data_IF_496668914267
#
_entry.id   IF_496668914267
#
_cell.length_a   1.000
_cell.length_b   1.000
_cell.length_c   1.000
_cell.angle_alpha   90.00
_cell.angle_beta   90.00
_cell.angle_gamma   90.00
#
_symmetry.space_group_name_H-M   'P 1'
#
loop_
_entity.id
_entity.type
_entity.pdbx_description
1 polymer ?
#
# COMPACT_ATOMS: atom_id res chain seq x y z
N UNK A 1 10.26 -8.12 33.56
CA UNK A 1 10.20 -7.22 34.12
C UNK A 1 9.11 -6.28 33.56
N UNK A 2 7.80 -6.22 33.65
CA UNK A 2 6.61 -5.77 32.81
C UNK A 2 7.24 -3.88 32.90
N UNK A 3 8.33 -3.82 31.92
CA UNK A 3 8.76 -2.35 31.44
C UNK A 3 7.55 -1.54 31.12
N UNK A 4 6.37 -1.93 30.80
CA UNK A 4 4.79 -1.25 30.34
C UNK A 4 4.84 -0.40 31.60
N UNK A 5 4.50 -1.54 33.22
CA UNK A 5 3.91 -1.19 34.14
C UNK A 5 4.80 -0.05 34.55
N UNK A 6 6.20 -0.22 34.93
CA UNK A 6 6.76 0.93 35.59
C UNK A 6 6.82 2.27 34.46
N UNK A 7 6.93 1.62 33.47
CA UNK A 7 6.74 2.87 32.88
C UNK A 7 5.54 4.18 33.03
N UNK A 8 4.77 3.55 32.99
CA UNK A 8 2.76 4.11 33.48
C UNK A 8 2.99 3.98 34.98
N UNK A 9 3.60 3.57 36.18
CA UNK A 9 3.74 3.92 36.91
C UNK A 9 4.77 5.25 37.42
N UNK A 10 6.23 5.49 36.76
CA UNK A 10 6.32 6.82 36.67
C UNK A 10 5.43 7.81 36.07
N UNK A 11 4.71 7.55 35.24
CA UNK A 11 3.71 8.96 34.91
C UNK A 11 3.16 10.10 35.85
N UNK A 12 3.46 11.39 36.09
CA UNK A 12 2.12 11.90 36.68
C UNK A 12 0.69 11.15 36.58
N UNK A 13 0.34 11.60 37.64
CA UNK A 13 -1.60 11.19 37.70
C UNK A 13 -2.74 11.83 36.59
N UNK A 14 -1.80 13.33 36.25
CA UNK A 14 -2.86 13.62 35.43
C UNK A 14 -2.54 13.25 34.16
N UNK A 15 -1.04 13.00 33.13
CA UNK A 15 -1.09 12.34 31.89
C UNK A 15 -1.81 11.05 32.05
N UNK A 16 -1.62 10.28 32.95
CA UNK A 16 -2.40 8.66 32.73
C UNK A 16 -3.96 8.94 33.30
N UNK A 17 -4.55 10.12 33.64
CA UNK A 17 -5.69 10.44 33.31
C UNK A 17 -6.21 10.55 31.93
N UNK A 18 -5.06 11.74 31.51
CA UNK A 18 -5.28 11.78 30.03
C UNK A 18 -5.47 10.72 29.16
N UNK A 19 -4.37 9.68 28.90
CA UNK A 19 -4.14 8.84 28.74
C UNK A 19 -5.09 7.44 28.58
N UNK A 20 -5.69 7.40 30.06
CA UNK A 20 -6.90 6.64 30.41
C UNK A 20 -8.35 7.22 29.86
N UNK A 21 -8.31 8.77 28.97
CA UNK A 21 -9.60 9.35 28.90
C UNK A 21 -9.36 9.41 27.22
N UNK A 22 -8.44 9.05 26.34
CA UNK A 22 -8.38 9.28 25.20
C UNK A 22 -8.51 7.64 25.22
N UNK A 23 -7.75 6.47 25.55
CA UNK A 23 -8.27 5.42 24.77
C UNK A 23 -9.61 4.82 25.67
N UNK A 24 -10.46 5.43 26.44
CA UNK A 24 -12.06 5.25 26.61
C UNK A 24 -11.99 4.13 28.56
N UNK A 25 -10.45 4.14 28.50
CA UNK A 25 -10.25 2.90 30.05
C UNK A 25 -10.93 3.59 31.11
N UNK A 26 -10.91 4.79 31.06
CA UNK A 26 -11.19 5.66 32.61
C UNK A 26 -12.97 5.26 32.67
N UNK A 27 -12.99 4.74 34.37
CA UNK A 27 -14.03 4.44 34.93
C UNK A 27 -14.11 5.85 36.39
N UNK A 28 -15.88 6.03 36.50
CA UNK A 28 -15.72 7.38 36.89
C UNK A 28 -15.67 7.24 38.75
N UNK A 29 -15.31 6.14 39.37
CA UNK A 29 -15.50 5.49 40.45
C UNK A 29 -13.91 5.24 41.07
N UNK A 30 -12.89 5.76 40.17
CA UNK A 30 -11.34 5.07 40.63
C UNK A 30 -10.37 6.51 40.22
N UNK A 31 -10.54 7.26 41.41
CA UNK A 31 -9.48 8.10 41.47
C UNK A 31 -8.07 8.15 41.75
N UNK A 32 -7.94 6.62 41.88
CA UNK A 32 -6.48 5.96 42.77
C UNK A 32 -5.59 6.12 41.12
N UNK A 33 -4.19 6.93 41.39
CA UNK A 33 -3.70 6.50 40.10
C UNK A 33 -2.86 4.80 39.92
N UNK A 34 -3.12 4.27 40.74
CA UNK A 34 -2.66 2.80 40.58
C UNK A 34 -3.77 2.16 40.09
N UNK A 35 -4.99 2.03 40.12
CA UNK A 35 -6.15 1.70 38.95
C UNK A 35 -6.19 2.08 37.48
N UNK A 36 -5.44 3.19 37.61
CA UNK A 36 -4.80 4.21 36.32
C UNK A 36 -4.23 3.26 35.82
N UNK A 37 -3.22 2.75 35.94
CA UNK A 37 -1.60 1.97 35.83
C UNK A 37 -2.49 0.95 35.28
N UNK A 38 -2.94 -0.12 36.10
CA UNK A 38 -3.53 -1.16 36.17
C UNK A 38 -4.57 -1.07 34.33
N UNK A 39 -5.11 -0.81 34.66
CA UNK A 39 -5.91 -0.12 33.39
C UNK A 39 -5.86 0.05 32.08
N UNK A 40 -4.96 1.05 32.25
CA UNK A 40 -3.66 1.38 30.82
C UNK A 40 -3.31 0.25 30.84
N UNK A 41 -2.57 -0.55 31.21
CA UNK A 41 -1.61 -1.72 30.62
C UNK A 41 -2.28 -2.77 30.32
N UNK A 42 -3.58 -3.14 30.99
CA UNK A 42 -4.99 -4.28 30.91
C UNK A 42 -5.10 -4.12 29.40
N UNK A 43 -5.66 -2.73 29.40
CA UNK A 43 -6.18 -2.61 27.98
C UNK A 43 -4.89 -2.48 26.68
N UNK A 44 -3.77 -2.17 27.43
CA UNK A 44 -2.94 -1.91 25.97
C UNK A 44 -1.98 -3.39 25.65
N UNK A 45 -2.68 -4.48 26.30
CA UNK A 45 -1.85 -5.96 26.30
C UNK A 45 -3.42 -6.80 25.63
N UNK A 46 -4.80 -6.22 25.84
CA UNK A 46 -5.68 -6.67 24.96
C UNK A 46 -4.94 -7.35 23.27
N UNK A 47 -5.93 -8.33 23.40
CA UNK A 47 -5.65 -8.85 21.78
C UNK A 47 -6.08 -7.54 20.54
N UNK A 48 -7.38 -6.90 20.98
CA UNK A 48 -7.52 -6.30 20.10
C UNK A 48 -7.16 -4.65 20.26
N UNK A 49 -6.95 -4.39 21.24
CA UNK A 49 -6.46 -3.42 21.66
C UNK A 49 -5.14 -2.65 20.58
N UNK A 50 -4.14 -3.05 20.21
CA UNK A 50 -3.09 -2.24 19.12
C UNK A 50 -4.46 -1.95 17.75
N UNK A 51 -5.69 -2.93 17.50
CA UNK A 51 -6.44 -2.40 16.08
C UNK A 51 -7.03 -0.94 16.43
N UNK A 52 -7.18 -1.06 17.59
CA UNK A 52 -8.05 0.24 18.31
C UNK A 52 -7.35 1.39 18.61
N UNK A 53 -6.12 0.90 19.30
CA UNK A 53 -4.95 2.48 19.08
C UNK A 53 -4.61 3.13 17.95
N UNK A 54 -4.24 1.79 16.74
CA UNK A 54 -3.64 2.37 15.49
C UNK A 54 -4.94 3.28 14.96
N UNK A 55 -6.27 3.04 14.76
CA UNK A 55 -6.94 3.40 14.72
C UNK A 55 -7.92 5.16 14.77
N UNK A 56 -6.93 4.58 16.30
CA UNK A 56 -6.89 6.18 16.73
C UNK A 56 -5.63 7.18 16.34
N UNK A 57 -4.94 6.97 15.34
CA UNK A 57 -3.59 7.75 14.77
C UNK A 57 -3.85 8.32 13.61
N UNK A 58 -3.43 9.53 13.13
CA UNK A 58 -3.04 10.05 11.95
C UNK A 58 -1.91 9.17 11.49
N UNK A 59 -2.46 8.80 9.83
CA UNK A 59 -1.40 8.74 8.69
C UNK A 59 -0.20 9.16 9.06
N UNK A 60 0.20 10.14 9.84
CA UNK A 60 2.02 10.89 9.79
C UNK A 60 2.40 10.40 11.38
N UNK A 61 0.91 9.91 12.32
CA UNK A 61 1.38 9.21 13.64
C UNK A 61 1.99 7.76 13.50
N UNK A 62 0.97 6.92 12.25
CA UNK A 62 1.37 5.27 11.81
C UNK A 62 2.73 5.84 11.50
N UNK A 63 3.03 6.39 10.50
CA UNK A 63 4.63 6.64 10.17
C UNK A 63 5.57 6.93 10.98
N UNK A 64 5.37 8.04 11.98
CA UNK A 64 6.22 8.20 13.23
C UNK A 64 6.28 7.01 13.75
N UNK A 65 5.39 6.26 14.48
CA UNK A 65 5.19 5.05 15.23
C UNK A 65 5.98 3.86 14.40
N UNK A 66 6.40 3.57 13.29
CA UNK A 66 6.67 2.54 12.82
C UNK A 66 8.07 3.12 12.19
N UNK A 67 8.51 4.27 12.63
CA UNK A 67 10.15 4.63 12.56
C UNK A 67 10.66 4.36 14.37
N UNK A 68 9.94 4.67 15.00
CA UNK A 68 10.12 4.03 16.87
C UNK A 68 10.00 2.41 17.31
N UNK A 69 8.95 1.89 15.87
CA UNK A 69 9.39 0.49 15.91
C UNK A 69 10.76 -0.62 15.56
N UNK A 70 10.70 0.60 14.79
CA UNK A 70 12.04 0.15 13.55
C UNK A 70 13.83 0.16 14.64
N UNK A 71 13.67 1.24 15.78
CA UNK A 71 14.50 1.75 16.31
C UNK A 71 14.51 1.18 17.71
N UNK A 72 15.76 1.24 18.85
CA UNK A 72 15.13 0.97 20.12
C UNK A 72 14.81 1.86 20.49
N UNK A 73 15.35 3.13 20.09
CA UNK A 73 14.83 4.41 21.25
C UNK A 73 15.49 5.26 19.73
N UNK A 74 15.07 6.82 20.27
CA UNK A 74 15.24 7.75 19.38
C UNK A 74 15.62 8.81 20.48
N UNK A 75 16.63 9.99 19.89
CA UNK A 75 16.79 11.23 20.94
C UNK A 75 15.75 12.06 20.87
N UNK A 76 14.84 12.37 22.25
CA UNK A 76 13.95 13.25 22.30
C UNK A 76 14.42 14.33 20.96
N UNK A 77 14.55 15.17 21.64
CA UNK A 77 14.84 16.40 21.04
C UNK A 77 14.57 16.38 19.94
N UNK A 78 15.32 15.60 18.79
CA UNK A 78 15.57 15.03 17.42
C UNK A 78 14.19 14.55 16.66
N UNK A 79 13.46 14.09 17.82
CA UNK A 79 11.95 13.39 17.73
C UNK A 79 10.97 14.43 17.84
N UNK A 80 11.03 15.52 18.81
CA UNK A 80 9.97 16.49 19.08
C UNK A 80 10.23 17.80 18.12
N UNK A 81 11.31 18.18 17.51
CA UNK A 81 11.72 18.60 16.63
C UNK A 81 11.24 18.66 15.35
N UNK A 82 11.47 17.54 15.19
CA UNK A 82 10.11 16.83 13.50
C UNK A 82 9.15 16.42 13.47
N UNK A 83 8.09 15.48 15.06
CA UNK A 83 7.15 15.35 15.11
C UNK A 83 6.52 16.49 16.09
N UNK A 84 6.87 17.56 16.33
CA UNK A 84 6.04 18.63 17.06
C UNK A 84 6.15 18.50 18.80
N UNK A 85 6.23 19.09 19.67
CA UNK A 85 6.06 19.02 20.83
C UNK A 85 4.81 18.77 22.00
N UNK A 86 5.03 18.68 22.99
CA UNK A 86 4.04 17.78 24.33
C UNK A 86 3.26 18.93 24.95
N UNK A 87 1.96 19.25 24.45
CA UNK A 87 1.39 19.82 26.08
C UNK A 87 0.38 19.44 26.64
N UNK A 88 1.63 19.01 27.75
CA UNK A 88 1.35 18.41 29.05
C UNK A 88 -0.29 18.84 29.65
N UNK A 89 -1.03 18.22 30.53
CA UNK A 89 -1.85 18.25 31.35
C UNK A 89 -1.73 19.10 32.29
N UNK A 90 -1.53 19.99 32.72
CA UNK A 90 -0.94 20.95 33.92
C UNK A 90 -2.32 21.60 34.61
N UNK A 91 -1.52 22.11 36.53
CA UNK A 91 -2.72 22.76 36.79
C UNK A 91 -2.81 23.75 36.20
N UNK A 92 -1.91 24.79 35.91
CA UNK A 92 -2.35 26.17 35.11
C UNK A 92 -2.04 26.16 33.73
N UNK A 93 -2.56 25.37 33.29
CA UNK A 93 -2.72 25.20 31.25
C UNK A 93 -4.09 24.54 31.24
N UNK A 94 -5.16 25.30 31.13
CA UNK A 94 -6.36 24.38 30.70
C UNK A 94 -5.88 24.87 29.02
N UNK A 95 -6.02 24.22 27.97
CA UNK A 95 -6.56 23.67 26.66
C UNK A 95 -7.84 23.42 26.47
N UNK A 96 -8.14 24.52 25.77
CA UNK A 96 -9.61 24.24 24.95
C UNK A 96 -9.42 24.37 23.10
N UNK A 97 -9.60 23.16 22.77
CA UNK A 97 -9.34 21.33 23.34
C UNK A 97 -8.44 20.98 23.79
N UNK A 98 -8.55 20.36 25.20
CA UNK A 98 -7.46 19.26 25.64
C UNK A 98 -7.24 18.59 24.67
N UNK A 99 -5.59 18.46 24.83
CA UNK A 99 -4.57 18.10 23.87
C UNK A 99 -4.86 16.19 23.82
N UNK A 100 -5.38 15.77 24.89
CA UNK A 100 -5.63 14.32 24.47
C UNK A 100 -6.77 13.81 23.18
N UNK A 101 -8.00 15.12 23.64
CA UNK A 101 -8.79 15.14 22.94
C UNK A 101 -8.45 15.51 21.26
N UNK A 102 -7.95 16.87 21.00
CA UNK A 102 -7.13 17.17 19.80
C UNK A 102 -5.86 17.23 19.85
N UNK A 103 -5.35 16.58 19.82
CA UNK A 103 -3.10 16.70 19.89
C UNK A 103 -2.72 17.57 18.75
N UNK A 104 -2.21 18.52 18.81
CA UNK A 104 -1.59 19.62 17.44
C UNK A 104 -0.42 18.70 17.09
N UNK A 105 -0.08 17.99 17.38
CA UNK A 105 1.20 17.33 17.16
C UNK A 105 1.38 15.81 16.79
N UNK A 106 2.35 15.47 16.17
CA UNK A 106 2.16 13.74 16.27
C UNK A 106 2.96 13.16 17.34
N UNK A 107 3.71 14.06 17.79
CA UNK A 107 4.44 13.41 19.37
C UNK A 107 3.18 13.11 20.41
N UNK A 108 2.43 14.71 20.15
CA UNK A 108 0.55 14.84 21.03
C UNK A 108 0.05 13.11 20.89
N UNK A 109 -0.42 13.09 20.16
CA UNK A 109 -1.39 12.32 19.62
C UNK A 109 -0.63 10.63 19.67
N UNK A 110 0.76 10.23 19.34
CA UNK A 110 1.17 9.15 20.10
C UNK A 110 1.83 8.95 21.61
N UNK A 111 1.55 10.38 22.65
CA UNK A 111 2.30 10.07 24.24
C UNK A 111 0.78 9.93 24.27
N UNK A 112 -0.47 10.83 24.00
CA UNK A 112 -1.66 10.60 24.83
C UNK A 112 -2.22 8.88 24.14
N UNK A 113 -1.79 8.35 23.28
CA UNK A 113 -2.13 7.08 23.05
C UNK A 113 -1.86 6.00 23.60
N UNK A 114 -0.77 6.90 24.17
CA UNK A 114 -0.12 5.80 25.20
C UNK A 114 1.08 4.85 25.16
N UNK A 115 1.73 5.61 23.33
CA UNK A 115 2.97 4.81 22.49
C UNK A 115 4.33 5.12 22.53
N UNK A 116 4.23 6.53 23.26
CA UNK A 116 5.64 7.11 23.62
C UNK A 116 6.09 7.09 24.91
N UNK A 117 6.98 7.14 25.47
CA UNK A 117 7.49 6.65 26.76
C UNK A 117 9.03 7.64 27.03
N UNK A 118 9.25 8.06 27.70
CA UNK A 118 10.96 8.04 28.46
C UNK A 118 11.77 6.94 28.65
N UNK A 119 12.59 6.70 28.05
CA UNK A 119 13.40 5.53 28.41
C UNK A 119 14.12 5.46 30.12
N UNK A 120 14.48 7.15 30.15
CA UNK A 120 14.83 7.09 31.62
C UNK A 120 14.23 8.08 32.52
N UNK A 121 14.15 8.01 33.96
CA UNK A 121 13.15 8.30 35.30
C UNK A 121 12.53 10.00 34.84
N UNK A 122 12.66 10.14 33.52
CA UNK A 122 12.62 11.87 33.68
C UNK A 122 11.22 12.47 32.82
N UNK A 123 10.41 13.00 33.19
CA UNK A 123 9.74 13.53 32.54
C UNK A 123 9.79 13.11 30.88
N UNK A 124 8.73 13.21 29.90
CA UNK A 124 9.18 13.39 28.66
C UNK A 124 10.19 14.24 27.79
N UNK A 125 9.96 15.42 28.10
CA UNK A 125 9.92 16.90 28.20
C UNK A 125 11.91 17.09 28.06
N UNK A 126 12.43 16.23 29.42
CA UNK A 126 13.74 16.16 29.48
C UNK A 126 14.62 14.87 29.83
N UNK A 127 13.62 14.10 28.84
CA UNK A 127 13.93 12.90 28.80
C UNK A 127 15.05 12.84 27.52
N UNK A 128 16.47 12.08 27.38
CA UNK A 128 17.23 12.16 26.70
C UNK A 128 16.70 11.08 25.52
N UNK A 129 16.05 9.96 25.55
CA UNK A 129 15.79 9.23 25.16
C UNK A 129 13.82 8.91 24.56
N UNK A 130 13.23 8.58 23.34
CA UNK A 130 12.22 8.41 23.27
C UNK A 130 11.99 6.78 23.05
N UNK A 131 10.94 6.14 23.53
CA UNK A 131 11.09 4.64 22.92
C UNK A 131 9.36 4.31 22.91
N UNK A 132 8.84 3.36 22.38
CA UNK A 132 7.84 2.07 22.31
C UNK A 132 8.46 1.75 23.22
N UNK A 133 7.88 0.86 24.48
CA UNK A 133 8.04 -0.45 25.58
C UNK A 133 8.20 -1.81 25.01
N UNK A 134 9.07 -2.29 25.53
CA UNK A 134 9.25 -3.80 24.67
C UNK A 134 8.16 -4.59 24.52
N UNK A 135 7.74 -4.63 26.00
CA UNK A 135 6.31 -5.61 25.74
C UNK A 135 5.20 -4.91 24.68
N UNK A 136 5.31 -3.95 24.39
CA UNK A 136 3.91 -2.88 23.20
C UNK A 136 4.50 -3.11 22.11
N UNK A 137 6.11 -3.26 21.89
CA UNK A 137 6.39 -3.36 20.83
C UNK A 137 6.39 -4.52 19.59
N UNK A 138 6.34 -5.93 20.98
CA UNK A 138 6.36 -6.69 20.02
C UNK A 138 4.73 -7.40 19.83
N UNK A 139 3.32 -6.50 20.67
CA UNK A 139 2.06 -6.43 20.03
C UNK A 139 1.84 -5.50 18.49
N UNK A 140 2.31 -4.54 19.01
CA UNK A 140 2.34 -3.08 17.93
C UNK A 140 2.53 -3.60 16.07
N UNK A 141 4.22 -4.57 16.47
CA UNK A 141 5.50 -4.30 15.31
C UNK A 141 4.30 -5.09 13.88
N UNK A 142 4.04 -5.72 14.47
CA UNK A 142 3.03 -7.21 13.06
C UNK A 142 1.87 -6.57 12.30
N UNK A 143 1.07 -5.54 13.35
CA UNK A 143 -0.15 -4.92 12.90
C UNK A 143 0.22 -3.56 11.70
N UNK A 144 1.91 -2.96 12.89
CA UNK A 144 1.89 -1.58 11.80
C UNK A 144 2.69 -2.33 10.52
N UNK A 145 3.13 -3.67 10.55
CA UNK A 145 3.64 -3.82 9.02
C UNK A 145 2.56 -4.32 8.18
N UNK A 146 1.41 -4.69 8.93
CA UNK A 146 0.38 -5.16 7.88
C UNK A 146 -0.42 -3.71 7.26
N UNK A 147 -0.54 -2.90 8.37
CA UNK A 147 -1.31 -1.84 7.67
C UNK A 147 -0.20 -1.35 6.86
N UNK A 148 0.89 -1.10 6.99
CA UNK A 148 1.79 -0.39 5.85
C UNK A 148 1.64 -1.45 4.75
N UNK A 149 1.33 -2.62 4.67
CA UNK A 149 1.18 -3.42 3.54
C UNK A 149 -0.10 -2.95 3.00
N UNK A 150 -1.13 -2.70 3.87
CA UNK A 150 -2.73 -2.41 3.15
C UNK A 150 -2.27 -0.86 2.63
N UNK A 151 -1.42 0.36 3.57
CA UNK A 151 -1.33 1.47 3.08
C UNK A 151 -0.87 2.44 2.12
N UNK A 152 0.71 1.76 1.70
CA UNK A 152 1.62 2.02 1.06
C UNK A 152 1.02 1.88 -0.13
N UNK A 153 0.26 3.09 -0.90
CA UNK A 153 -0.28 3.18 -2.09
C UNK A 153 -0.56 1.76 -2.76
N UNK A 154 -1.98 1.17 -2.81
CA UNK A 154 -2.22 -0.20 -2.81
C UNK A 154 -1.92 -0.61 -4.77
N UNK A 155 -0.77 -1.11 -5.06
CA UNK A 155 -0.30 -1.62 -5.91
C UNK A 155 0.09 -0.27 -7.01
N UNK A 156 1.84 0.19 -6.66
CA UNK A 156 2.50 1.18 -7.59
C UNK A 156 2.22 0.34 -9.24
N UNK A 157 1.98 -0.80 -9.22
CA UNK A 157 1.95 -1.64 -10.39
C UNK A 157 0.11 -1.25 -11.05
N UNK A 158 -0.69 -1.59 -10.37
CA UNK A 158 -2.02 -0.65 -10.78
C UNK A 158 -1.83 0.69 -10.62
N UNK A 159 -1.77 1.61 -10.37
CA UNK A 159 -1.67 2.99 -10.95
C UNK A 159 -1.17 2.83 -11.68
N UNK A 160 0.48 2.62 -12.06
CA UNK A 160 1.25 2.61 -13.29
C UNK A 160 0.67 2.35 -14.80
N UNK A 161 0.17 1.31 -14.32
CA UNK A 161 -0.79 0.64 -15.48
C UNK A 161 -2.09 1.24 -16.03
N UNK A 162 -2.83 2.13 -14.96
CA UNK A 162 -3.83 2.64 -15.04
C UNK A 162 -3.49 4.23 -15.82
N UNK A 163 -2.10 4.96 -15.29
CA UNK A 163 -1.38 6.08 -15.85
C UNK A 163 -1.23 5.91 -17.36
N UNK A 164 -0.82 4.32 -17.44
CA UNK A 164 -0.29 4.23 -18.89
C UNK A 164 -1.53 3.86 -20.08
N UNK A 165 -2.60 3.93 -19.61
CA UNK A 165 -4.10 3.95 -20.45
C UNK A 165 -4.85 4.84 -20.52
N UNK A 166 -4.70 5.47 -19.59
CA UNK A 166 -5.25 7.08 -19.68
C UNK A 166 -4.31 7.84 -20.39
N UNK A 167 -3.00 7.55 -20.43
CA UNK A 167 -2.35 8.32 -21.24
C UNK A 167 -2.26 8.44 -23.01
N UNK A 168 -2.48 6.63 -22.84
CA UNK A 168 -2.89 6.50 -24.77
C UNK A 168 -4.19 7.17 -24.86
N UNK A 169 -5.46 6.81 -23.67
CA UNK A 169 -6.68 7.67 -23.95
C UNK A 169 -6.70 9.01 -24.30
N UNK A 170 -5.83 9.80 -23.52
CA UNK A 170 -5.57 11.13 -24.04
C UNK A 170 -5.09 11.78 -25.15
N UNK A 171 -4.35 10.70 -25.98
CA UNK A 171 -3.52 10.99 -26.96
C UNK A 171 -4.12 9.97 -27.99
N UNK A 172 -5.30 10.37 -28.57
CA UNK A 172 -5.97 9.49 -29.66
C UNK A 172 -5.15 9.46 -31.08
N UNK A 173 -4.49 10.61 -31.15
CA UNK A 173 -3.13 10.95 -32.33
C UNK A 173 -2.31 10.14 -31.99
N UNK A 174 -1.93 9.40 -31.23
CA UNK A 174 -0.31 8.78 -30.69
C UNK A 174 -0.06 8.09 -32.01
N UNK A 175 0.76 7.93 -32.33
CA UNK A 175 0.99 7.05 -33.23
C UNK A 175 2.53 6.22 -32.71
N UNK A 176 2.49 4.81 -32.56
CA UNK A 176 3.47 3.90 -32.16
C UNK A 176 4.40 3.64 -32.72
N UNK A 177 5.56 4.25 -32.96
CA UNK A 177 7.05 3.59 -33.35
C UNK A 177 7.02 2.49 -33.93
N UNK A 178 7.06 1.68 -34.76
CA UNK A 178 6.65 0.21 -35.15
C UNK A 178 5.65 -0.54 -34.69
N UNK A 179 4.36 0.18 -34.72
CA UNK A 179 3.21 -0.16 -33.88
C UNK A 179 3.26 -0.42 -32.39
N UNK A 180 4.69 -0.12 -31.91
CA UNK A 180 4.88 -0.92 -30.42
C UNK A 180 5.48 0.43 -29.21
N UNK A 181 6.20 1.08 -30.00
CA UNK A 181 7.18 2.32 -29.25
C UNK A 181 6.69 3.52 -29.41
N UNK A 182 6.29 3.90 -28.05
CA UNK A 182 6.79 5.78 -27.99
C UNK A 182 7.86 6.19 -28.43
N UNK A 183 7.55 7.64 -28.72
CA UNK A 183 8.37 8.14 -29.06
C UNK A 183 9.31 9.16 -28.14
N UNK A 184 10.48 9.35 -27.82
CA UNK A 184 11.11 10.38 -26.73
C UNK A 184 9.81 11.28 -25.88
N UNK A 185 9.72 11.66 -27.25
CA UNK A 185 8.72 12.80 -26.04
C UNK A 185 7.57 12.24 -25.09
N UNK A 186 7.02 10.85 -25.15
CA UNK A 186 5.43 10.93 -24.46
C UNK A 186 6.06 9.59 -24.15
N UNK A 187 7.66 9.36 -24.09
CA UNK A 187 8.22 8.51 -23.16
C UNK A 187 8.62 9.24 -21.68
N UNK A 188 8.87 10.68 -22.27
CA UNK A 188 9.25 11.43 -20.79
C UNK A 188 8.26 11.92 -20.20
N UNK A 189 6.84 12.09 -20.99
CA UNK A 189 5.62 12.87 -20.14
C UNK A 189 5.23 11.81 -19.35
N UNK A 190 5.14 10.43 -20.02
CA UNK A 190 4.08 9.26 -19.21
C UNK A 190 5.16 8.68 -18.22
N UNK A 191 6.29 8.87 -18.16
CA UNK A 191 7.12 8.74 -16.62
C UNK A 191 7.50 9.24 -15.92
N UNK A 192 6.78 11.22 -16.08
CA UNK A 192 6.43 11.92 -15.17
C UNK A 192 5.51 11.41 -14.48
N UNK A 193 4.40 10.84 -14.76
CA UNK A 193 3.10 10.35 -14.21
C UNK A 193 3.05 8.99 -13.20
N UNK A 194 4.26 8.32 -13.41
CA UNK A 194 4.27 7.28 -12.77
C UNK A 194 4.52 7.07 -11.07
N UNK A 195 4.40 6.31 -10.73
CA UNK A 195 4.58 6.36 -8.99
C UNK A 195 6.30 5.97 -9.16
N UNK A 196 6.70 4.83 -9.93
CA UNK A 196 8.10 4.49 -9.80
C UNK A 196 8.66 5.10 -11.13
N UNK A 197 8.69 6.42 -11.45
CA UNK A 197 9.72 6.38 -12.41
C UNK A 197 10.65 6.62 -12.77
N UNK A 198 11.58 6.11 -13.79
CA UNK A 198 13.16 5.92 -14.21
C UNK A 198 13.89 7.58 -14.10
N UNK A 199 14.58 6.88 -13.16
CA UNK A 199 15.58 9.02 -13.53
C UNK A 199 16.18 8.95 -14.72
N UNK A 200 16.05 10.17 -14.91
CA UNK A 200 16.85 11.12 -16.05
C UNK A 200 18.44 10.14 -15.93
N UNK A 201 18.90 10.39 -17.32
CA UNK A 201 18.46 10.79 -18.53
C UNK A 201 17.54 9.29 -19.01
N UNK A 202 16.25 10.21 -19.74
CA UNK A 202 15.27 8.05 -20.02
C UNK A 202 15.86 8.21 -21.85
N UNK A 203 15.78 6.87 -21.84
CA UNK A 203 16.37 6.05 -23.48
C UNK A 203 14.93 6.79 -24.02
N UNK A 204 15.92 6.98 -25.46
CA UNK A 204 14.67 7.37 -27.11
C UNK A 204 13.61 6.87 -26.91
N UNK A 205 14.16 5.48 -26.44
CA UNK A 205 12.39 4.40 -26.87
C UNK A 205 11.99 3.89 -25.64
N UNK A 206 10.76 3.59 -25.37
CA UNK A 206 10.36 2.60 -23.75
C UNK A 206 11.00 1.32 -23.95
N UNK A 207 11.21 0.86 -25.21
CA UNK A 207 12.09 -0.58 -25.33
C UNK A 207 13.18 -0.30 -24.19
N UNK A 208 13.64 0.38 -23.96
CA UNK A 208 15.21 0.29 -23.05
C UNK A 208 14.97 0.91 -21.78
N UNK A 209 13.68 1.55 -21.67
CA UNK A 209 12.72 1.29 -19.64
C UNK A 209 12.29 0.27 -19.27
N UNK A 210 13.07 -0.09 -18.06
CA UNK A 210 12.76 -1.34 -17.91
C UNK A 210 11.08 -1.50 -17.63
N UNK A 211 10.82 -0.44 -16.93
CA UNK A 211 9.19 -0.43 -16.15
C UNK A 211 8.46 -0.22 -17.36
N UNK A 212 7.97 0.77 -18.21
CA UNK A 212 7.76 0.90 -19.29
C UNK A 212 7.44 -0.19 -20.21
N UNK A 213 8.15 -0.89 -20.55
CA UNK A 213 8.57 -2.17 -21.45
C UNK A 213 7.70 -2.97 -20.65
N UNK A 214 7.78 -3.41 -18.86
CA UNK A 214 6.94 -4.30 -18.57
C UNK A 214 5.17 -3.78 -18.48
N UNK A 215 4.99 -2.61 -17.99
CA UNK A 215 3.71 -2.39 -17.92
C UNK A 215 3.15 -2.35 -19.76
N UNK A 216 3.56 -1.89 -20.51
CA UNK A 216 3.24 -2.35 -21.86
C UNK A 216 2.93 -3.73 -22.34
N UNK A 217 3.95 -4.82 -21.95
CA UNK A 217 3.29 -6.04 -21.88
C UNK A 217 2.70 -6.71 -21.30
N UNK A 218 2.40 -6.36 -19.89
CA UNK A 218 1.67 -6.35 -19.18
C UNK A 218 0.03 -6.25 -19.74
N UNK A 219 -0.43 -4.80 -20.03
CA UNK A 219 -1.16 -4.30 -20.40
C UNK A 219 -1.91 -5.03 -22.35
N UNK A 220 -1.28 -5.51 -22.96
CA UNK A 220 -0.93 -6.10 -24.35
C UNK A 220 -1.55 -7.88 -23.71
N UNK A 221 -0.82 -8.23 -22.87
CA UNK A 221 -0.94 -9.77 -22.56
C UNK A 221 -2.18 -9.73 -21.65
N UNK A 222 -3.42 -8.67 -21.16
CA UNK A 222 -4.47 -8.91 -20.82
C UNK A 222 -5.31 -7.91 -21.13
N UNK A 223 -5.12 -8.10 -22.84
CA UNK A 223 -5.96 -7.44 -23.78
C UNK A 223 -6.67 -6.10 -23.12
N UNK A 224 -5.86 -5.40 -22.19
CA UNK A 224 -6.52 -4.19 -22.24
C UNK A 224 -5.75 -2.66 -22.81
N UNK A 225 -5.05 -3.63 -24.34
CA UNK A 225 -4.69 -2.75 -25.38
C UNK A 225 -4.09 -3.56 -26.49
N UNK A 226 -4.66 -3.07 -27.74
CA UNK A 226 -4.49 -3.57 -28.98
C UNK A 226 -3.55 -2.43 -29.89
N UNK A 227 -2.14 -2.79 -29.96
CA UNK A 227 -1.40 -1.74 -30.70
C UNK A 227 -1.72 -0.45 -29.83
N UNK A 228 -1.58 0.57 -30.37
CA UNK A 228 -1.74 1.71 -29.39
C UNK A 228 -3.14 2.30 -28.73
N UNK A 229 -4.20 1.24 -29.56
CA UNK A 229 -5.86 1.26 -28.27
C UNK A 229 -5.86 0.68 -27.22
N UNK A 230 -6.81 1.62 -26.76
CA UNK A 230 -7.08 1.40 -25.53
C UNK A 230 -8.55 0.18 -25.63
N UNK A 231 -8.53 -0.70 -25.25
CA UNK A 231 -10.07 -1.71 -25.17
C UNK A 231 -10.98 -1.20 -24.36
N UNK A 232 -11.91 -1.51 -24.51
CA UNK A 232 -13.15 -1.57 -24.17
C UNK A 232 -13.18 -2.36 -22.70
N UNK A 233 -12.48 -3.36 -22.39
CA UNK A 233 -11.79 -4.14 -21.76
C UNK A 233 -11.45 -3.78 -20.32
N UNK A 234 -10.40 -2.59 -21.33
CA UNK A 234 -9.38 -1.88 -20.30
C UNK A 234 -10.57 -1.32 -19.15
N UNK A 235 -11.45 -0.59 -19.55
CA UNK A 235 -12.40 0.37 -18.88
C UNK A 235 -12.71 -0.44 -17.65
N UNK A 236 -13.52 -1.85 -17.98
CA UNK A 236 -14.28 -2.80 -17.01
C UNK A 236 -12.96 -3.07 -16.23
N UNK A 237 -11.59 -3.32 -16.01
CA UNK A 237 -10.56 -3.63 -15.53
C UNK A 237 -10.37 -2.24 -14.61
N UNK A 238 -10.35 -0.76 -15.61
CA UNK A 238 -9.75 0.05 -14.08
C UNK A 238 -11.11 -0.01 -13.39
N UNK A 239 -12.25 -0.56 -13.51
CA UNK A 239 -13.50 -0.39 -12.52
C UNK A 239 -13.63 -1.54 -11.48
N UNK A 240 -12.50 -2.31 -12.02
CA UNK A 240 -12.49 -3.73 -10.97
C UNK A 240 -11.79 -3.51 -9.22
N UNK A 241 -12.41 -4.31 -8.27
CA UNK A 241 -11.37 -3.95 -7.01
C UNK A 241 -9.86 -4.59 -7.20
N UNK A 242 -8.85 -4.12 -6.60
CA UNK A 242 -7.77 -4.04 -7.14
C UNK A 242 -7.46 -5.44 -6.60
N UNK A 243 -7.72 -6.15 -5.75
CA UNK A 243 -7.24 -7.67 -6.05
C UNK A 243 -7.83 -8.17 -7.12
N UNK A 244 -8.67 -8.06 -7.77
CA UNK A 244 -9.31 -8.35 -8.86
C UNK A 244 -8.96 -8.36 -10.35
N UNK A 245 -8.13 -6.95 -10.24
CA UNK A 245 -7.14 -6.14 -11.37
C UNK A 245 -5.67 -7.08 -11.08
N UNK A 246 -5.48 -7.20 -9.86
CA UNK A 246 -4.10 -7.92 -9.84
C UNK A 246 -4.15 -9.52 -10.23
N UNK A 247 -5.32 -9.88 -10.19
CA UNK A 247 -5.43 -11.65 -10.91
C UNK A 247 -5.67 -11.36 -11.84
N UNK A 248 -6.34 -10.93 -12.68
CA UNK A 248 -6.57 -10.57 -14.28
C UNK A 248 -5.00 -10.61 -14.77
N UNK A 249 -4.18 -9.49 -13.85
CA UNK A 249 -2.99 -9.14 -14.91
C UNK A 249 -2.00 -10.72 -14.27
N UNK A 250 -2.07 -11.30 -13.65
CA UNK A 250 -1.56 -12.23 -13.13
C UNK A 250 -1.71 -13.24 -13.82
N UNK A 251 -2.76 -13.48 -14.15
CA UNK A 251 -3.59 -14.67 -15.37
C UNK A 251 -3.06 -14.35 -16.90
N UNK A 252 -2.79 -13.40 -17.19
CA UNK A 252 -2.42 -12.93 -18.01
C UNK A 252 -0.65 -12.89 -18.50
N UNK A 253 -0.05 -12.59 -17.11
CA UNK A 253 1.56 -12.78 -17.10
C UNK A 253 1.46 -14.65 -17.59
N UNK A 254 1.10 -14.75 -16.82
CA UNK A 254 0.75 -16.39 -16.83
C UNK A 254 0.81 -17.03 -18.36
N UNK A 255 -0.29 -16.45 -19.13
CA UNK A 255 -0.79 -17.36 -20.06
C UNK A 255 -0.41 -16.41 -21.52
N UNK A 256 0.74 -15.39 -21.34
CA UNK A 256 1.25 -14.79 -22.59
C UNK A 256 2.38 -15.53 -23.01
N UNK A 257 2.22 -15.54 -24.41
CA UNK A 257 3.05 -15.95 -25.28
C UNK A 257 4.36 -15.58 -25.41
N UNK A 258 4.80 -16.16 -26.33
CA UNK A 258 6.42 -16.86 -26.21
C UNK A 258 7.08 -15.66 -26.98
N UNK A 259 6.24 -15.18 -27.99
CA UNK A 259 5.79 -14.12 -29.42
C UNK A 259 5.91 -13.40 -28.62
N UNK A 260 4.98 -13.03 -27.90
CA UNK A 260 4.94 -11.56 -27.25
C UNK A 260 5.96 -11.08 -26.07
N UNK A 261 6.15 -12.45 -25.41
CA UNK A 261 7.24 -11.68 -24.32
C UNK A 261 8.77 -11.69 -25.09
N UNK A 262 9.06 -12.61 -25.92
CA UNK A 262 10.38 -12.08 -26.98
C UNK A 262 10.21 -10.45 -27.26
N UNK A 263 9.10 -10.43 -27.91
CA UNK A 263 8.30 -8.75 -28.49
C UNK A 263 8.75 -7.54 -27.47
N UNK A 264 8.34 -8.03 -26.58
CA UNK A 264 8.88 -7.21 -25.09
C UNK A 264 10.22 -7.62 -23.81
N UNK A 265 11.17 -8.37 -24.60
CA UNK A 265 12.11 -8.74 -23.94
C UNK A 265 12.20 -8.78 -22.18
N UNK A 266 11.07 -9.93 -22.71
CA UNK A 266 10.67 -10.23 -20.95
C UNK A 266 12.17 -11.04 -20.37
N UNK A 267 12.05 -11.13 -19.32
CA UNK A 267 13.18 -12.21 -18.73
C UNK A 267 12.61 -13.61 -18.59
N UNK A 268 13.66 -14.19 -19.26
CA UNK A 268 12.78 -16.04 -19.17
C UNK A 268 12.00 -16.36 -20.64
N UNK A 269 11.97 -15.42 -21.72
CA UNK A 269 11.28 -15.48 -22.81
C UNK A 269 11.99 -16.61 -23.76
N UNK A 270 13.05 -17.14 -23.35
CA UNK A 270 13.53 -17.86 -24.13
C UNK A 270 13.04 -19.91 -23.46
N UNK A 271 12.62 -19.76 -22.64
CA UNK A 271 12.09 -20.90 -22.08
C UNK A 271 10.65 -21.11 -22.67
N UNK A 272 10.49 -22.81 -22.66
CA UNK A 272 9.40 -23.12 -23.59
C UNK A 272 8.03 -22.72 -22.29
N UNK A 273 6.67 -22.89 -23.05
CA UNK A 273 5.67 -22.93 -21.86
C UNK A 273 5.54 -24.31 -21.41
N UNK A 274 4.42 -24.61 -19.95
CA UNK A 274 4.14 -23.32 -19.38
C UNK A 274 4.98 -22.72 -18.51
N UNK A 275 5.21 -21.53 -18.21
CA UNK A 275 6.15 -20.71 -17.34
C UNK A 275 6.75 -21.17 -16.49
N UNK A 276 7.86 -21.16 -15.49
CA UNK A 276 8.53 -21.41 -13.99
C UNK A 276 7.66 -20.86 -13.67
N UNK A 277 6.87 -21.24 -12.82
CA UNK A 277 6.45 -20.42 -11.48
C UNK A 277 7.59 -19.82 -10.63
N UNK A 278 7.50 -18.57 -10.98
CA UNK A 278 8.79 -17.95 -9.99
C UNK A 278 8.54 -18.31 -8.60
N UNK A 279 7.92 -18.81 -7.59
CA UNK A 279 7.78 -19.21 -6.23
C UNK A 279 8.32 -20.91 -6.41
N UNK A 280 8.85 -21.84 -7.90
CA UNK A 280 9.49 -22.75 -7.02
C UNK A 280 10.73 -21.81 -6.59
N UNK A 281 11.15 -22.34 -5.48
CA UNK A 281 12.34 -22.34 -4.19
C UNK A 281 12.73 -23.39 -5.21
N UNK A 282 14.22 -23.39 -5.53
CA UNK A 282 14.87 -24.20 -6.44
C UNK A 282 15.85 -24.75 -5.15
N UNK A 283 15.28 -25.91 -4.37
CA UNK A 283 15.94 -27.32 -3.94
C UNK A 283 16.85 -28.32 -4.87
N UNK A 284 15.97 -28.03 -6.19
CA UNK A 284 16.33 -29.04 -7.42
C UNK A 284 16.74 -28.27 -8.05
N UNK A 285 18.53 -29.00 -8.64
CA UNK A 285 19.33 -27.98 -9.89
C UNK A 285 18.85 -29.06 -10.99
N UNK A 286 17.81 -28.18 -12.15
CA UNK A 286 17.24 -28.87 -12.91
C UNK A 286 18.05 -28.73 -14.12
N UNK A 287 19.15 -30.28 -14.35
CA UNK A 287 19.63 -30.89 -15.13
C UNK A 287 19.25 -31.31 -16.57
N UNK A 288 18.97 -30.56 -17.41
CA UNK A 288 18.47 -30.64 -19.35
C UNK A 288 18.94 -32.32 -19.35
N UNK A 289 17.66 -33.12 -19.38
CA UNK A 289 18.12 -34.31 -19.94
C UNK A 289 16.38 -34.51 -20.65
N UNK A 290 16.54 -34.83 -22.02
CA UNK A 290 15.79 -35.06 -23.13
C UNK A 290 14.27 -34.97 -23.16
N UNK A 291 13.39 -35.30 -24.58
CA UNK A 291 12.28 -34.82 -24.88
C UNK A 291 11.25 -35.47 -24.35
N UNK A 292 10.49 -35.48 -23.55
CA UNK A 292 9.04 -36.60 -23.33
C UNK A 292 7.97 -35.81 -24.14
N UNK A 293 7.45 -37.23 -24.90
CA UNK A 293 6.28 -36.99 -25.96
C UNK A 293 5.22 -36.72 -24.92
N UNK A 294 4.50 -35.68 -25.68
CA UNK A 294 2.83 -35.06 -25.64
C UNK A 294 1.98 -35.61 -24.39
N UNK A 295 1.53 -34.27 -23.75
CA UNK A 295 0.73 -34.68 -22.73
C UNK A 295 0.18 -33.15 -23.21
N UNK A 296 -1.31 -33.92 -23.46
CA UNK A 296 -2.46 -33.01 -24.05
C UNK A 296 -3.10 -32.16 -23.22
N UNK A 297 -3.27 -31.12 -23.05
CA UNK A 297 -3.54 -29.98 -21.97
C UNK A 297 -4.88 -29.78 -23.00
N UNK A 298 -6.30 -30.57 -22.13
CA UNK A 298 -8.05 -30.05 -22.55
C UNK A 298 -7.88 -28.34 -22.47
N UNK A 299 -7.88 -27.46 -23.34
CA UNK A 299 -8.39 -26.10 -23.70
C UNK A 299 -9.37 -25.67 -22.33
N UNK A 300 -9.03 -24.90 -21.67
CA UNK A 300 -9.95 -23.56 -21.36
C UNK A 300 -10.52 -23.11 -22.00
N UNK A 301 -11.79 -22.59 -22.71
CA UNK A 301 -11.60 -22.02 -23.57
C UNK A 301 -12.48 -20.06 -22.59
N UNK A 302 -11.46 -19.25 -23.15
CA UNK A 302 -12.18 -17.77 -22.81
C UNK A 302 -13.01 -17.52 -23.83
N UNK A 303 -14.17 -16.94 -23.50
CA UNK A 303 -15.15 -16.53 -24.02
C UNK A 303 -14.96 -15.83 -25.70
N UNK A 304 -15.42 -16.04 -26.30
CA UNK A 304 -15.27 -15.56 -27.96
C UNK A 304 -15.71 -14.18 -27.93
N UNK A 305 -14.60 -13.12 -28.18
CA UNK A 305 -15.12 -11.91 -28.33
C UNK A 305 -15.62 -11.39 -29.93
N UNK A 306 -16.28 -12.19 -30.79
CA UNK A 306 -16.15 -12.16 -32.08
C UNK A 306 -17.95 -12.14 -32.28
N UNK A 307 -18.45 -12.49 -31.43
CA UNK A 307 -20.18 -12.50 -31.29
C UNK A 307 -21.04 -11.18 -30.68
N UNK A 308 -21.19 -9.77 -31.30
CA UNK A 308 -21.63 -8.69 -30.71
C UNK A 308 -22.02 -8.03 -32.57
N UNK A 309 -22.67 -8.24 -33.23
CA UNK A 309 -22.91 -7.14 -34.03
C UNK A 309 -24.39 -7.86 -34.88
N UNK A 310 -25.10 -7.36 -35.36
CA UNK A 310 -26.17 -7.79 -36.26
C UNK A 310 -27.65 -8.12 -35.67
N UNK A 311 -28.85 -7.46 -35.30
CA UNK A 311 -29.54 -6.39 -36.29
C UNK A 311 -30.38 -6.30 -35.30
N UNK A 312 -30.83 -4.70 -34.99
CA UNK A 312 -31.93 -3.94 -35.07
C UNK A 312 -32.30 -3.05 -35.78
N UNK A 313 -32.51 -2.98 -37.44
CA UNK A 313 -33.12 -2.26 -38.08
C UNK A 313 -34.99 -2.09 -37.98
N UNK A 314 -35.29 -1.07 -37.25
CA UNK A 314 -36.57 -1.07 -37.56
C UNK A 314 -37.29 -0.18 -38.14
N UNK A 315 -37.84 -0.90 -39.22
CA UNK A 315 -39.09 -0.64 -39.93
C UNK A 315 -39.94 0.40 -39.40
N UNK A 316 -40.25 1.73 -39.51
CA UNK A 316 -41.41 2.78 -39.13
C UNK A 316 -42.51 2.21 -40.12
N UNK A 317 -43.54 1.25 -39.92
CA UNK A 317 -44.74 1.49 -40.72
C UNK A 317 -45.89 2.83 -40.23
N UNK A 318 -45.84 3.77 -41.35
CA UNK A 318 -46.90 5.09 -40.87
C UNK A 318 -48.37 4.34 -41.85
N UNK A 319 -49.01 4.00 -40.61
CA UNK A 319 -50.37 3.89 -41.04
C UNK A 319 -51.46 5.20 -41.35
N UNK A 320 -51.91 5.63 -42.49
CA UNK A 320 -52.54 6.91 -43.05
C UNK A 320 -54.50 6.07 -42.51
N UNK A 321 -55.16 6.70 -42.09
CA UNK A 321 -56.33 6.53 -41.96
C UNK A 321 -57.21 7.94 -43.31
N UNK A 322 -58.17 6.85 -43.55
CA UNK A 322 -59.34 7.86 -44.31
C UNK A 322 -60.49 7.02 -43.23
#
# INVERSE_FOLDING_TARGET
>A
MNLLLDYLGRLPQRDLRAIATRIGVRKADSNRKQAWVLAVHRFQLAPDAPAFMLDLLSPSALEALNRLLGVDALPTALFLAEYGPIRRAGVNRSWSPSPWQQPASVSEELYYAGLLFPVDPKPIERSRQVAVPPDLRRHLAPQVATLRMTQARPFPLLHDLAQVLFYLHQHPDLVLQHGRWLSPFHVAQLNQRLLNSDPPPLPTSHKRTHRLRFLFFLAQSAGLLVGSEVTAFAWFWVAEPPAQQMTLLWQAWLGASTDLRRLYVQPGSYLPAPWPHLLHRTGTIYRARTPISSLSYKGFCLPDVRSWGSSCTGTIYRARTR
#
